data_IF_792489907155
#
_entry.id   IF_792489907155
#
_cell.length_a   1.000
_cell.length_b   1.000
_cell.length_c   1.000
_cell.angle_alpha   90.00
_cell.angle_beta   90.00
_cell.angle_gamma   90.00
#
_symmetry.space_group_name_H-M   'P 1'
#
loop_
_entity.id
_entity.type
_entity.pdbx_description
1 polymer ?
#
# COMPACT_ATOMS: atom_id res chain seq x y z
N UNK A 1 0.01 -32.93 -1.09
CA UNK A 1 -1.10 -31.73 -1.82
C UNK A 1 -0.32 -30.90 -1.99
N UNK A 2 -0.46 -29.88 -3.39
CA UNK A 2 -0.05 -28.50 -3.47
C UNK A 2 -0.80 -27.49 -2.99
N UNK A 3 -0.46 -27.04 -1.60
CA UNK A 3 -0.86 -25.25 -1.15
C UNK A 3 -1.44 -24.43 -1.97
N UNK A 4 -2.72 -24.30 -2.30
CA UNK A 4 -3.22 -23.08 -2.90
C UNK A 4 -3.75 -21.80 -2.08
N UNK A 5 -3.37 -20.76 -2.36
CA UNK A 5 -3.78 -19.38 -1.96
C UNK A 5 -4.69 -18.76 -2.44
N UNK A 6 -5.53 -17.89 -1.83
CA UNK A 6 -6.68 -17.00 -1.98
C UNK A 6 -5.61 -16.02 -2.62
N UNK A 7 -6.39 -15.29 -3.86
CA UNK A 7 -5.74 -13.69 -4.54
C UNK A 7 -4.92 -12.67 -3.67
N UNK A 8 -6.07 -12.71 -1.97
CA UNK A 8 -5.59 -11.49 -1.16
C UNK A 8 -4.73 -11.75 -0.60
N UNK A 9 -4.22 -13.38 0.18
CA UNK A 9 -3.05 -13.84 0.74
C UNK A 9 -1.98 -13.41 -0.55
N UNK A 10 -1.60 -14.02 -1.53
CA UNK A 10 -0.85 -13.53 -2.39
C UNK A 10 -0.43 -12.15 -3.25
N UNK A 11 -1.61 -11.03 -2.57
CA UNK A 11 -1.75 -9.59 -2.62
C UNK A 11 -0.50 -8.98 -2.01
N UNK A 12 -0.60 -9.30 -0.57
CA UNK A 12 0.28 -8.89 0.47
C UNK A 12 0.85 -9.81 0.62
N UNK A 13 1.63 -11.21 0.84
CA UNK A 13 2.73 -11.80 1.32
C UNK A 13 3.26 -12.44 -0.01
N UNK A 14 4.46 -12.67 0.07
CA UNK A 14 4.94 -13.49 -0.70
C UNK A 14 4.56 -14.84 -1.06
N UNK A 15 4.03 -15.84 -1.95
CA UNK A 15 3.75 -16.86 -2.55
C UNK A 15 4.66 -17.93 -2.42
N UNK A 16 5.91 -17.94 -2.13
CA UNK A 16 7.22 -18.88 -1.96
C UNK A 16 6.69 -18.77 -0.51
N UNK A 17 7.09 -17.62 0.50
CA UNK A 17 7.10 -17.16 2.06
C UNK A 17 6.00 -18.15 2.47
N UNK A 18 4.56 -18.33 1.60
CA UNK A 18 3.58 -18.72 1.99
C UNK A 18 3.49 -20.47 2.16
N UNK A 19 4.00 -20.88 0.91
CA UNK A 19 4.34 -22.37 0.88
C UNK A 19 5.15 -22.52 1.87
N UNK A 20 6.82 -22.27 1.81
CA UNK A 20 7.29 -23.00 3.09
C UNK A 20 6.41 -22.44 4.23
N UNK A 21 5.83 -21.64 4.61
CA UNK A 21 5.25 -21.78 5.80
C UNK A 21 3.96 -22.84 6.15
N UNK A 22 3.04 -22.75 5.21
CA UNK A 22 2.58 -24.03 5.24
C UNK A 22 2.78 -25.78 5.38
N UNK A 23 3.96 -26.08 4.37
CA UNK A 23 4.95 -27.13 4.49
C UNK A 23 5.64 -27.53 5.64
N UNK A 24 6.22 -26.43 6.74
CA UNK A 24 6.46 -26.31 7.85
C UNK A 24 5.30 -26.60 8.82
N UNK A 25 4.21 -25.85 8.71
CA UNK A 25 3.24 -25.83 10.17
C UNK A 25 2.67 -27.31 10.09
N UNK A 26 2.23 -27.72 8.87
CA UNK A 26 1.44 -29.26 8.31
C UNK A 26 2.29 -30.31 9.33
N UNK A 27 3.51 -29.86 9.56
CA UNK A 27 4.26 -30.96 10.51
C UNK A 27 3.86 -30.49 12.15
N UNK A 28 4.33 -29.79 12.57
CA UNK A 28 3.51 -29.21 14.03
C UNK A 28 2.36 -29.21 14.40
N UNK A 29 1.48 -30.70 14.61
CA UNK A 29 0.19 -30.60 15.58
C UNK A 29 0.22 -29.63 16.49
N UNK A 30 1.50 -29.27 17.40
CA UNK A 30 1.46 -27.88 18.49
C UNK A 30 2.63 -27.71 18.17
N UNK A 31 2.51 -26.14 18.49
CA UNK A 31 3.90 -25.45 18.80
C UNK A 31 3.94 -25.26 20.30
N UNK A 32 5.30 -25.26 20.44
CA UNK A 32 5.94 -25.38 22.31
C UNK A 32 6.67 -24.32 22.14
N UNK A 33 5.91 -22.83 23.09
CA UNK A 33 6.29 -21.97 23.72
C UNK A 33 7.29 -21.80 24.38
N UNK A 34 8.90 -21.35 24.53
CA UNK A 34 9.37 -20.52 23.45
C UNK A 34 10.43 -21.33 22.57
N UNK A 35 10.36 -22.61 23.09
CA UNK A 35 11.35 -23.22 22.06
C UNK A 35 11.03 -23.53 20.53
N UNK A 36 9.64 -23.52 20.06
CA UNK A 36 9.66 -23.84 18.54
C UNK A 36 9.98 -22.64 17.65
N UNK A 37 9.45 -21.55 18.36
CA UNK A 37 10.00 -19.98 17.55
C UNK A 37 11.08 -20.29 16.57
N UNK A 38 12.47 -20.07 17.08
CA UNK A 38 13.74 -20.13 16.27
C UNK A 38 13.30 -20.74 15.36
N UNK A 39 13.22 -22.55 15.60
CA UNK A 39 13.38 -23.50 14.33
C UNK A 39 12.63 -23.67 13.71
N UNK A 40 11.18 -22.70 13.82
CA UNK A 40 10.17 -22.09 12.42
C UNK A 40 10.52 -21.46 11.80
N UNK A 41 11.10 -20.35 12.24
CA UNK A 41 11.48 -19.02 11.80
C UNK A 41 12.31 -19.24 10.42
N UNK A 42 13.67 -20.66 11.43
CA UNK A 42 14.91 -20.86 10.13
C UNK A 42 14.29 -21.58 8.98
N UNK A 43 13.11 -22.16 9.03
CA UNK A 43 12.69 -23.21 8.67
C UNK A 43 11.79 -22.80 7.47
N UNK A 44 11.13 -21.23 7.70
CA UNK A 44 10.42 -20.29 6.73
C UNK A 44 11.63 -19.56 5.84
N UNK A 45 12.31 -19.07 6.78
CA UNK A 45 13.26 -17.99 5.94
C UNK A 45 14.98 -18.45 5.68
N UNK A 46 15.58 -19.40 6.49
CA UNK A 46 16.45 -20.08 6.17
C UNK A 46 16.76 -20.94 4.89
N UNK A 47 17.99 -20.98 4.70
CA UNK A 47 18.69 -21.58 3.26
C UNK A 47 18.10 -23.42 3.23
N UNK A 48 16.73 -23.34 2.81
CA UNK A 48 15.85 -24.47 3.05
C UNK A 48 15.83 -24.93 1.57
N UNK A 49 16.50 -26.57 0.89
CA UNK A 49 16.01 -26.24 -0.66
C UNK A 49 14.51 -27.46 -0.40
N UNK A 50 13.99 -27.64 -1.67
CA UNK A 50 12.91 -28.21 -1.69
C UNK A 50 12.83 -30.06 -0.76
N UNK A 51 12.02 -30.26 -0.39
CA UNK A 51 12.06 -31.54 0.07
C UNK A 51 11.64 -32.55 -1.12
N UNK A 52 13.07 -33.31 -0.64
CA UNK A 52 13.50 -34.44 -1.60
C UNK A 52 12.67 -35.42 -1.94
N UNK A 53 11.76 -35.96 -1.09
CA UNK A 53 10.26 -36.86 -1.10
C UNK A 53 9.11 -35.64 -1.74
N UNK A 54 9.26 -34.50 -2.03
CA UNK A 54 8.02 -33.71 -2.95
C UNK A 54 7.49 -34.33 -4.20
N UNK A 55 6.22 -34.06 -4.30
CA UNK A 55 6.05 -34.41 -5.18
C UNK A 55 6.69 -33.81 -7.06
N UNK A 56 6.27 -34.28 -8.53
CA UNK A 56 6.88 -33.28 -9.01
C UNK A 56 6.22 -32.54 -9.10
N UNK A 57 5.12 -31.98 -9.29
CA UNK A 57 4.10 -30.76 -8.66
C UNK A 57 4.62 -29.82 -8.20
N UNK A 58 4.92 -29.90 -6.79
CA UNK A 58 5.41 -29.31 -5.57
C UNK A 58 6.57 -28.59 -5.74
N UNK A 59 8.25 -29.46 -6.19
CA UNK A 59 9.22 -29.34 -7.05
C UNK A 59 9.17 -28.16 -7.81
N UNK A 60 7.98 -28.19 -8.97
CA UNK A 60 7.83 -26.94 -9.93
C UNK A 60 7.64 -26.11 -9.23
N UNK A 61 6.30 -25.89 -8.46
CA UNK A 61 6.12 -24.64 -7.46
C UNK A 61 7.15 -24.20 -6.99
N UNK A 62 7.75 -24.88 -5.63
CA UNK A 62 8.40 -24.61 -5.52
C UNK A 62 9.62 -23.61 -6.38
N UNK A 63 9.93 -23.94 -7.40
CA UNK A 63 10.94 -23.41 -8.21
C UNK A 63 10.48 -22.09 -8.81
N UNK A 64 9.50 -22.45 -9.71
CA UNK A 64 8.97 -21.46 -10.07
C UNK A 64 8.54 -19.79 -9.08
N UNK A 65 7.80 -20.05 -7.99
CA UNK A 65 7.89 -19.32 -6.28
C UNK A 65 9.11 -18.46 -6.07
N UNK A 66 9.81 -19.98 -6.12
CA UNK A 66 11.07 -19.49 -5.30
C UNK A 66 12.00 -17.96 -6.41
N UNK A 67 11.73 -18.75 -7.57
CA UNK A 67 12.26 -17.75 -8.37
C UNK A 67 12.19 -16.30 -8.93
N UNK A 68 10.60 -16.14 -8.46
CA UNK A 68 10.05 -15.05 -8.37
C UNK A 68 10.27 -13.84 -6.71
N UNK A 69 10.34 -14.58 -6.26
CA UNK A 69 10.90 -14.20 -5.03
C UNK A 69 12.47 -13.28 -5.35
N UNK A 70 12.99 -14.73 -5.87
CA UNK A 70 14.69 -13.93 -6.08
C UNK A 70 14.88 -12.48 -7.00
N UNK A 71 13.99 -12.63 -7.76
CA UNK A 71 13.55 -11.49 -8.52
C UNK A 71 13.47 -10.22 -7.66
N UNK A 72 12.25 -10.36 -7.12
CA UNK A 72 11.87 -9.39 -6.50
C UNK A 72 12.76 -8.79 -4.96
N UNK A 73 13.14 -9.53 -4.78
CA UNK A 73 14.48 -9.25 -3.66
C UNK A 73 15.23 -8.30 -4.13
N UNK A 74 16.09 -8.90 -6.04
CA UNK A 74 17.04 -8.23 -6.00
C UNK A 74 15.95 -7.01 -7.00
N UNK A 75 14.98 -6.73 -7.47
CA UNK A 75 14.62 -5.53 -7.75
C UNK A 75 14.81 -4.66 -6.60
N UNK A 76 14.34 -4.87 -5.12
CA UNK A 76 14.16 -4.39 -3.75
C UNK A 76 15.33 -3.52 -4.02
N UNK A 77 16.49 -4.35 -3.51
CA UNK A 77 17.77 -3.99 -3.50
C UNK A 77 18.20 -3.19 -4.62
N UNK A 78 18.18 -3.76 -5.54
CA UNK A 78 18.76 -2.35 -6.76
C UNK A 78 17.95 -1.03 -6.53
N UNK A 79 16.72 -0.66 -6.80
CA UNK A 79 15.90 0.09 -5.74
C UNK A 79 16.25 0.84 -4.83
N UNK A 80 16.65 0.30 -3.86
CA UNK A 80 17.33 0.56 -2.49
C UNK A 80 18.66 0.98 -2.81
N UNK A 81 19.42 0.78 -3.42
CA UNK A 81 20.96 1.42 -3.73
C UNK A 81 20.81 2.68 -4.64
N UNK A 82 19.96 3.27 -5.23
CA UNK A 82 19.31 4.22 -5.61
C UNK A 82 18.87 5.13 -4.98
N UNK A 83 18.42 4.83 -3.77
CA UNK A 83 18.20 6.19 -2.31
C UNK A 83 18.52 5.94 -1.14
N UNK A 84 19.80 5.20 -1.14
CA UNK A 84 20.20 4.80 -0.07
C UNK A 84 21.27 5.65 0.30
N UNK A 85 21.41 6.57 1.67
CA UNK A 85 22.40 7.49 1.65
C UNK A 85 23.93 6.47 1.96
N UNK A 86 24.71 6.91 0.87
CA UNK A 86 26.07 6.32 0.71
C UNK A 86 26.88 5.96 2.49
N UNK A 87 27.51 4.63 2.36
CA UNK A 87 28.12 4.83 3.47
C UNK A 87 29.30 5.78 4.36
N UNK A 88 29.44 6.04 5.20
CA UNK A 88 30.16 7.18 5.72
C UNK A 88 32.09 7.08 5.46
N UNK A 89 31.95 5.90 5.21
CA UNK A 89 33.60 5.71 4.71
C UNK A 89 33.81 5.38 2.61
N UNK A 90 32.10 6.16 2.13
CA UNK A 90 32.23 6.25 0.65
C UNK A 90 33.02 7.35 0.09
N UNK A 91 33.57 7.22 -0.59
CA UNK A 91 34.96 7.92 -1.59
C UNK A 91 33.93 9.25 -2.20
N UNK A 92 32.06 8.95 -1.86
CA UNK A 92 31.43 10.87 -2.65
C UNK A 92 32.14 11.52 -2.10
N UNK A 93 31.91 12.59 -2.72
CA UNK A 93 31.97 14.19 -2.68
C UNK A 93 30.36 14.50 -1.77
N UNK A 94 30.45 14.90 -0.64
CA UNK A 94 29.62 15.72 0.41
C UNK A 94 27.99 16.03 -0.84
N UNK A 95 28.74 17.06 -1.49
CA UNK A 95 28.08 18.25 -2.46
C UNK A 95 27.38 17.38 -3.86
N UNK A 96 27.72 15.93 -4.48
CA UNK A 96 26.91 15.17 -4.69
C UNK A 96 26.06 14.39 -4.45
N UNK A 97 25.98 14.39 -3.02
CA UNK A 97 24.90 13.55 -2.11
C UNK A 97 23.73 14.54 -2.15
N UNK A 98 23.76 16.05 -2.05
CA UNK A 98 22.68 16.89 -1.75
C UNK A 98 22.05 17.32 -3.07
N UNK A 99 22.48 16.82 -4.25
CA UNK A 99 21.79 16.99 -5.61
C UNK A 99 20.61 15.17 -5.86
N UNK A 100 20.54 14.73 -5.03
CA UNK A 100 19.06 14.37 -4.73
C UNK A 100 18.03 14.33 -3.99
N UNK A 101 17.34 14.77 -4.89
CA UNK A 101 15.79 15.02 -4.84
C UNK A 101 15.02 14.49 -4.25
N UNK A 102 15.61 14.62 -2.31
CA UNK A 102 15.02 13.91 -1.52
C UNK A 102 13.83 14.51 -0.41
N UNK A 103 12.80 15.34 -1.75
CA UNK A 103 11.60 15.70 -0.93
C UNK A 103 10.56 14.92 -0.95
N UNK A 104 10.40 14.05 0.03
CA UNK A 104 9.55 12.42 0.15
C UNK A 104 8.07 13.33 0.25
N UNK A 105 7.79 14.26 0.92
CA UNK A 105 6.48 14.71 0.93
C UNK A 105 5.17 15.16 0.41
N UNK A 106 5.53 14.92 -0.79
CA UNK A 106 4.87 15.34 -1.85
C UNK A 106 4.03 14.14 -2.93
N UNK A 107 2.37 14.03 -2.90
CA UNK A 107 2.01 12.54 -3.25
C UNK A 107 2.14 13.24 -4.93
N UNK A 108 2.28 13.89 -5.48
CA UNK A 108 2.56 14.46 -7.06
C UNK A 108 3.47 14.38 -7.29
N UNK A 109 5.00 13.90 -6.49
CA UNK A 109 6.28 13.45 -6.87
C UNK A 109 5.94 11.76 -7.53
N UNK A 110 6.54 11.87 -8.65
CA UNK A 110 6.83 10.38 -9.39
C UNK A 110 6.22 9.23 -7.96
N UNK A 111 5.09 8.54 -8.48
CA UNK A 111 5.10 7.40 -7.14
C UNK A 111 6.06 6.57 -6.78
N UNK A 112 6.73 6.17 -7.90
CA UNK A 112 8.33 5.67 -8.24
C UNK A 112 9.18 6.05 -7.03
N UNK A 113 9.05 7.75 -6.72
CA UNK A 113 10.25 7.90 -5.49
C UNK A 113 9.40 7.54 -4.19
N UNK A 114 8.44 7.93 -4.11
CA UNK A 114 8.02 7.47 -2.56
C UNK A 114 7.42 6.01 -2.31
N UNK A 115 7.18 5.53 -3.59
CA UNK A 115 7.20 3.71 -3.11
C UNK A 115 8.66 2.81 -3.26
N UNK A 116 9.86 4.04 -3.31
CA UNK A 116 11.29 3.58 -3.47
C UNK A 116 11.90 3.86 -1.86
N UNK A 117 11.33 4.11 -1.49
CA UNK A 117 11.91 4.68 0.14
C UNK A 117 11.23 3.78 1.16
N UNK A 118 9.75 3.71 1.26
CA UNK A 118 8.77 2.93 1.39
C UNK A 118 8.13 1.45 0.46
N UNK A 119 8.62 0.83 0.93
CA UNK A 119 8.42 -0.18 0.32
C UNK A 119 6.48 -0.70 0.39
N UNK A 120 6.12 0.17 0.15
CA UNK A 120 4.55 0.20 0.72
C UNK A 120 3.82 0.90 -0.44
N UNK A 121 2.63 0.18 -1.04
CA UNK A 121 1.47 0.51 -2.25
C UNK A 121 1.49 1.86 -2.02
N UNK A 122 0.79 2.76 -3.30
CA UNK A 122 0.79 4.17 -3.55
C UNK A 122 -0.29 3.95 -2.52
N UNK A 123 -0.65 5.05 -1.60
CA UNK A 123 -2.25 5.40 -0.65
C UNK A 123 -2.49 7.50 -1.10
N UNK A 124 -3.57 7.20 -1.02
CA UNK A 124 -4.20 8.52 -1.04
C UNK A 124 -4.89 8.97 0.11
N UNK A 125 -4.85 10.29 0.71
CA UNK A 125 -5.69 10.86 1.93
C UNK A 125 -6.56 11.29 1.27
N UNK A 126 -8.15 10.97 1.74
CA UNK A 126 -9.40 11.63 1.25
C UNK A 126 -9.77 11.49 2.59
N UNK A 127 -10.70 12.56 1.87
CA UNK A 127 -12.21 13.78 3.22
C UNK A 127 -13.50 13.16 2.40
N UNK A 128 -13.96 12.58 3.24
CA UNK A 128 -15.42 11.89 2.61
C UNK A 128 -16.61 12.77 3.33
N UNK A 129 -17.18 13.21 2.45
CA UNK A 129 -18.36 14.26 2.52
C UNK A 129 -19.99 13.77 1.81
N UNK A 130 -20.83 13.48 2.96
CA UNK A 130 -22.19 13.56 2.40
C UNK A 130 -22.74 15.01 2.05
N UNK A 131 -23.74 14.87 0.90
CA UNK A 131 -24.20 15.89 0.05
C UNK A 131 -24.56 17.27 1.40
N UNK A 132 -25.17 16.72 2.39
CA UNK A 132 -25.36 18.00 3.34
C UNK A 132 -24.59 18.13 4.17
N UNK A 133 -23.20 17.68 4.44
CA UNK A 133 -21.87 18.11 5.15
C UNK A 133 -20.97 18.72 3.89
N UNK A 134 -21.05 18.62 2.93
CA UNK A 134 -20.59 19.04 1.51
C UNK A 134 -20.68 21.04 1.76
N UNK A 135 -22.15 21.17 2.01
CA UNK A 135 -23.12 22.67 1.89
C UNK A 135 -22.45 23.17 2.87
N UNK A 136 -22.18 22.76 4.24
CA UNK A 136 -21.10 23.48 5.19
C UNK A 136 -20.44 24.22 5.22
N UNK A 137 -19.63 24.13 4.04
CA UNK A 137 -18.48 24.85 3.77
C UNK A 137 -18.24 25.51 3.09
N UNK A 138 -17.38 26.54 3.03
CA UNK A 138 -17.08 27.60 1.70
C UNK A 138 -15.72 27.03 1.37
N UNK A 139 -15.82 26.69 -0.19
CA UNK A 139 -14.84 26.19 -0.53
C UNK A 139 -14.01 27.08 -1.22
N UNK A 140 -14.22 28.28 -1.61
CA UNK A 140 -13.83 29.38 -2.09
C UNK A 140 -12.58 30.25 -1.53
N UNK A 141 -13.04 29.90 0.11
CA UNK A 141 -12.11 30.66 1.35
C UNK A 141 -11.08 28.80 2.06
N UNK A 142 -10.02 29.61 2.46
CA UNK A 142 -9.03 28.63 3.21
C UNK A 142 -9.76 28.28 4.77
N UNK A 143 -10.06 27.13 4.55
CA UNK A 143 -10.56 26.59 6.17
C UNK A 143 -10.21 27.03 7.27
N UNK A 144 -10.95 27.73 8.48
CA UNK A 144 -10.32 27.86 9.20
C UNK A 144 -9.76 26.20 10.49
N UNK A 145 -9.23 26.37 11.54
CA UNK A 145 -8.66 25.74 12.42
C UNK A 145 -10.05 24.71 12.64
N UNK A 146 -11.29 25.15 13.29
CA UNK A 146 -12.58 24.42 13.67
C UNK A 146 -12.94 23.52 12.74
N UNK A 147 -13.07 24.53 10.82
CA UNK A 147 -13.63 23.82 9.85
C UNK A 147 -12.74 22.71 9.43
N UNK A 148 -11.36 22.79 9.26
CA UNK A 148 -10.24 21.85 8.92
C UNK A 148 -10.25 20.60 9.98
N UNK A 149 -10.34 21.23 11.19
CA UNK A 149 -10.87 19.47 11.98
C UNK A 149 -11.82 19.08 11.54
N UNK A 150 -13.26 19.67 11.71
CA UNK A 150 -14.26 18.62 10.77
C UNK A 150 -13.91 18.32 10.18
N UNK A 151 -13.20 18.62 8.74
CA UNK A 151 -12.43 18.09 7.36
C UNK A 151 -12.14 16.72 7.67
N UNK A 152 -10.96 16.65 8.42
CA UNK A 152 -9.85 15.84 8.91
C UNK A 152 -11.13 14.13 9.55
N UNK A 153 -11.75 14.93 10.70
CA UNK A 153 -12.77 13.62 11.32
C UNK A 153 -13.52 12.94 10.26
N UNK A 154 -13.69 12.97 9.09
CA UNK A 154 -14.42 12.76 7.79
C UNK A 154 -12.85 11.74 7.02
N UNK A 155 -12.02 12.01 7.57
CA UNK A 155 -10.71 11.62 6.31
C UNK A 155 -9.88 10.08 6.46
N UNK A 156 -9.92 9.43 5.55
CA UNK A 156 -9.02 8.01 5.49
C UNK A 156 -8.15 8.07 4.61
N UNK A 157 -7.27 7.03 4.69
CA UNK A 157 -6.86 6.62 3.36
C UNK A 157 -6.45 5.60 3.06
N UNK A 158 -6.94 5.70 1.48
CA UNK A 158 -7.42 4.38 0.57
C UNK A 158 -5.97 4.34 -0.27
N UNK A 159 -5.94 2.58 -0.13
CA UNK A 159 -4.78 1.95 -0.65
C UNK A 159 -5.07 1.25 -1.71
N UNK A 160 -6.21 1.34 -2.48
CA UNK A 160 -6.77 0.57 -3.27
C UNK A 160 -6.27 0.78 -4.58
N UNK A 161 -5.16 0.18 -5.23
CA UNK A 161 -4.42 0.78 -6.68
C UNK A 161 -4.49 1.51 -7.80
N UNK A 162 -6.08 0.75 -8.15
CA UNK A 162 -6.82 1.09 -9.02
C UNK A 162 -7.33 2.59 -8.97
N UNK A 163 -7.60 3.02 -7.87
CA UNK A 163 -8.37 4.12 -7.48
C UNK A 163 -7.46 5.20 -7.25
N UNK A 164 -6.61 4.90 -6.48
CA UNK A 164 -5.38 5.86 -6.09
C UNK A 164 -4.94 6.32 -6.71
N UNK A 165 -4.32 5.62 -8.21
CA UNK A 165 -3.85 6.07 -9.59
C UNK A 165 -4.90 6.99 -10.10
N UNK A 166 -6.24 6.71 -9.95
CA UNK A 166 -7.26 7.67 -10.50
C UNK A 166 -7.70 8.94 -9.51
N UNK A 167 -7.53 8.93 -8.42
CA UNK A 167 -7.26 9.87 -7.53
C UNK A 167 -6.69 11.00 -7.44
N UNK A 168 -5.21 10.64 -7.86
CA UNK A 168 -3.70 11.09 -7.84
C UNK A 168 -3.67 11.68 -9.10
N UNK A 169 -4.33 11.23 -10.18
CA UNK A 169 -4.13 11.80 -11.98
C UNK A 169 -5.36 13.28 -11.17
N UNK A 170 -6.06 13.31 -10.73
CA UNK A 170 -7.57 14.22 -10.92
C UNK A 170 -6.86 15.67 -10.15
N UNK A 171 -6.87 17.12 -10.66
CA UNK A 171 -6.95 18.12 -10.05
C UNK A 171 -7.90 18.96 -10.21
N UNK A 172 -9.02 18.81 -10.41
CA UNK A 172 -10.32 19.18 -11.06
C UNK A 172 -10.68 19.46 -9.51
N UNK A 173 -11.37 20.89 -9.27
CA UNK A 173 -12.00 21.62 -8.03
C UNK A 173 -12.80 21.10 -7.24
N UNK A 174 -13.77 20.15 -7.89
CA UNK A 174 -14.61 19.12 -7.18
C UNK A 174 -13.99 17.80 -6.47
N UNK A 175 -12.60 17.42 -6.95
CA UNK A 175 -12.23 16.28 -6.42
C UNK A 175 -10.25 17.36 -5.73
N UNK A 176 -10.12 18.43 -5.74
CA UNK A 176 -8.90 18.85 -4.99
C UNK A 176 -9.70 20.72 -5.03
N UNK A 177 -10.01 20.82 -4.05
CA UNK A 177 -10.53 22.15 -3.82
C UNK A 177 -8.82 23.03 -3.59
N UNK A 178 -9.26 24.40 -4.94
CA UNK A 178 -7.93 24.62 -4.81
C UNK A 178 -7.27 25.65 -3.73
N UNK A 179 -8.28 26.16 -2.75
CA UNK A 179 -8.10 26.83 -1.59
C UNK A 179 -7.45 25.54 -0.09
N UNK A 180 -7.24 24.23 -0.63
CA UNK A 180 -6.54 23.55 0.22
C UNK A 180 -5.07 23.01 0.09
N UNK A 181 -4.59 23.20 -1.27
CA UNK A 181 -3.07 23.42 -1.78
C UNK A 181 -2.40 24.64 -0.87
N UNK A 182 -2.59 25.35 -0.46
CA UNK A 182 -2.43 26.50 0.39
C UNK A 182 -2.62 26.17 2.06
N UNK A 183 -3.17 25.22 2.19
CA UNK A 183 -3.10 24.44 3.99
C UNK A 183 -2.12 23.31 3.64
N UNK A 184 -1.32 23.54 4.72
CA UNK A 184 -0.56 22.69 5.36
C UNK A 184 -1.24 21.33 5.45
N UNK A 185 -2.56 21.30 6.12
CA UNK A 185 -3.22 20.00 7.16
C UNK A 185 -3.96 19.38 5.99
N UNK A 186 -4.07 20.20 4.74
CA UNK A 186 -5.13 19.52 3.55
C UNK A 186 -4.62 19.44 1.94
N UNK A 187 -3.50 20.19 2.11
CA UNK A 187 -2.74 20.18 0.80
C UNK A 187 -2.73 18.51 -0.21
N UNK A 188 -2.57 17.61 0.84
CA UNK A 188 -2.45 16.14 0.30
C UNK A 188 -3.68 15.77 0.07
N UNK A 189 -4.68 16.21 0.39
CA UNK A 189 -5.97 15.73 0.61
C UNK A 189 -7.00 15.60 -0.86
N UNK A 190 -7.68 14.34 -0.76
CA UNK A 190 -8.90 14.56 -2.24
C UNK A 190 -9.92 14.95 -1.04
N UNK A 191 -10.65 15.23 -2.12
CA UNK A 191 -12.25 15.35 -1.68
C UNK A 191 -13.09 13.99 -2.18
N UNK A 192 -13.86 13.08 -1.75
CA UNK A 192 -15.01 12.26 -2.22
C UNK A 192 -16.09 12.94 -1.50
N UNK A 193 -16.93 13.07 -2.69
CA UNK A 193 -18.38 13.70 -2.50
C UNK A 193 -19.06 12.47 -2.27
N UNK A 194 -20.04 11.75 -1.75
CA UNK A 194 -21.10 10.80 -1.45
C UNK A 194 -22.31 11.13 -1.95
N UNK A 195 -22.99 9.95 -2.36
CA UNK A 195 -24.14 10.50 -3.05
C UNK A 195 -25.58 10.66 -1.68
N UNK A 196 -26.52 10.65 -1.65
CA UNK A 196 -27.53 10.09 -1.02
C UNK A 196 -27.79 8.93 -0.35
N UNK A 197 -27.35 7.81 -1.18
CA UNK A 197 -26.89 6.86 -0.72
C UNK A 197 -25.29 6.53 0.30
N UNK A 198 -24.66 7.18 0.39
CA UNK A 198 -23.26 7.23 1.31
C UNK A 198 -22.38 6.51 0.30
N UNK A 199 -22.71 6.59 -1.29
CA UNK A 199 -21.93 5.79 -1.82
C UNK A 199 -21.09 6.60 -3.00
N UNK A 200 -19.88 6.83 -3.56
CA UNK A 200 -19.24 7.68 -4.69
C UNK A 200 -19.18 6.10 -5.50
N UNK A 201 -19.11 6.66 -6.92
CA UNK A 201 -18.48 5.71 -8.32
C UNK A 201 -17.62 6.50 -8.92
N UNK A 202 -16.63 5.53 -9.13
CA UNK A 202 -15.68 6.39 -9.96
C UNK A 202 -16.14 6.41 -11.73
N UNK A 203 -15.12 7.19 -12.67
CA UNK A 203 -15.91 7.95 -13.79
C UNK A 203 -15.86 6.93 -14.99
N UNK A 204 -15.40 5.99 -14.55
CA UNK A 204 -15.91 4.40 -15.24
C UNK A 204 -16.50 3.75 -14.98
N UNK A 205 -17.29 3.91 -14.35
CA UNK A 205 -18.90 3.31 -12.89
C UNK A 205 -18.06 1.54 -13.05
N UNK A 206 -16.46 1.34 -12.94
CA UNK A 206 -16.19 -0.19 -12.36
C UNK A 206 -15.92 -0.14 -10.76
N UNK A 207 -16.14 1.20 -10.12
CA UNK A 207 -15.82 0.92 -8.83
C UNK A 207 -16.75 1.94 -8.13
N UNK A 208 -16.97 1.17 -6.50
CA UNK A 208 -18.27 2.36 -6.34
C UNK A 208 -17.24 2.09 -4.58
N UNK A 209 -17.11 3.01 -3.83
CA UNK A 209 -17.14 3.13 -2.57
C UNK A 209 -18.43 3.68 -2.20
N UNK A 210 -18.71 2.64 -1.02
CA UNK A 210 -19.22 3.03 0.05
C UNK A 210 -18.99 2.95 1.41
N UNK A 211 -20.00 4.11 2.47
CA UNK A 211 -19.74 4.22 3.82
C UNK A 211 -20.72 3.80 4.23
N UNK A 212 -20.25 2.12 5.13
CA UNK A 212 -21.12 1.28 5.80
C UNK A 212 -21.12 1.70 7.13
N UNK A 213 -22.01 2.02 7.94
CA UNK A 213 -22.12 1.99 9.23
C UNK A 213 -21.46 1.00 10.38
N UNK A 214 -21.08 -0.20 9.85
CA UNK A 214 -20.55 -1.28 10.79
C UNK A 214 -19.43 -1.70 10.26
N UNK A 215 -19.43 -1.48 9.14
CA UNK A 215 -18.36 -1.81 7.90
C UNK A 215 -17.05 -1.08 7.82
N UNK A 216 -17.21 0.67 7.84
CA UNK A 216 -17.15 1.63 7.66
C UNK A 216 -16.57 1.49 5.69
N UNK A 217 -15.52 2.08 5.25
CA UNK A 217 -15.21 2.44 3.64
C UNK A 217 -15.53 0.72 3.10
N UNK A 218 -16.01 1.02 2.48
CA UNK A 218 -16.32 -0.67 1.98
C UNK A 218 -16.18 -0.56 -0.10
N UNK A 219 -15.07 -0.73 -0.93
CA UNK A 219 -14.89 -1.11 -2.14
C UNK A 219 -15.38 -2.10 -2.75
N UNK A 220 -16.40 -1.90 -3.69
CA UNK A 220 -16.87 -2.79 -4.21
C UNK A 220 -16.60 -2.71 -6.22
N UNK A 221 -16.47 -3.66 -6.32
CA UNK A 221 -16.11 -3.81 -7.96
C UNK A 221 -17.47 -3.75 -8.65
N UNK A 222 -18.08 -2.78 -9.52
CA UNK A 222 -19.34 -3.31 -10.35
C UNK A 222 -18.63 -3.94 -11.17
N UNK A 223 -19.20 -4.67 -11.77
CA UNK A 223 -19.71 -5.48 -13.14
C UNK A 223 -19.40 -4.68 -14.59
#
# INVERSE_FOLDING_TARGET
EVPKFDVGSTYVYDEHILLRSALVLVKYPQIQIPSDIEPLIEACYGEVNCPSDASVELQNQWQKTKTELEKELMEMQNSAEQVTIPSPYSAYDILELCNRRLEEDRPDLHPLLQASTRLSEPTVAVVCLLPDQYDQFNWDEKPDLPQTQKLLKHSFTLQHKSLVFQLLGKFDKDVYPTTWATSALLRNYRLLLLDKNACWYDDDGKYQICLDPELGIVINKLS
#
